data_IF_790798145661
#
_entry.id   IF_790798145661
#
_cell.length_a   1.000
_cell.length_b   1.000
_cell.length_c   1.000
_cell.angle_alpha   90.00
_cell.angle_beta   90.00
_cell.angle_gamma   90.00
#
_symmetry.space_group_name_H-M   'P 1'
#
loop_
_entity.id
_entity.type
_entity.pdbx_description
1 polymer ?
#
# COMPACT_ATOMS: atom_id res chain seq x y z
N UNK A 1 -96.09 -44.14 9.45
CA UNK A 1 -96.03 -43.95 8.32
C UNK A 1 -95.34 -42.83 8.02
N UNK A 2 -93.93 -43.01 7.85
CA UNK A 2 -93.23 -42.40 6.14
C UNK A 2 -93.43 -41.31 5.96
N UNK A 3 -92.33 -40.25 5.84
CA UNK A 3 -91.31 -40.36 5.50
C UNK A 3 -90.32 -39.11 5.46
N UNK A 4 -89.03 -39.18 5.07
CA UNK A 4 -88.00 -37.94 5.19
C UNK A 4 -87.70 -37.08 4.25
N UNK A 5 -87.31 -36.20 4.41
CA UNK A 5 -86.55 -34.76 2.90
C UNK A 5 -85.23 -34.66 3.63
N UNK A 6 -84.59 -35.05 2.79
CA UNK A 6 -83.02 -34.63 2.58
C UNK A 6 -83.42 -32.77 2.64
N UNK A 7 -82.36 -32.28 2.55
CA UNK A 7 -81.69 -31.57 2.17
C UNK A 7 -79.74 -31.18 2.51
N UNK A 8 -79.46 -31.13 1.05
CA UNK A 8 -77.69 -31.38 1.38
C UNK A 8 -76.89 -30.48 1.81
N UNK A 9 -76.04 -30.99 2.34
CA UNK A 9 -74.89 -30.29 2.96
C UNK A 9 -74.22 -30.10 1.89
N UNK A 10 -73.75 -28.54 1.46
CA UNK A 10 -73.08 -28.17 0.40
C UNK A 10 -71.64 -28.07 1.27
N UNK A 11 -70.59 -28.87 1.09
CA UNK A 11 -68.78 -28.93 1.04
C UNK A 11 -68.70 -27.55 0.45
N UNK A 12 -68.07 -26.41 1.18
CA UNK A 12 -67.29 -25.66 0.14
C UNK A 12 -65.46 -26.21 0.09
N UNK A 13 -65.30 -26.80 -0.93
CA UNK A 13 -63.78 -27.07 -1.21
C UNK A 13 -63.46 -25.58 -1.37
N UNK A 14 -62.59 -24.88 0.18
CA UNK A 14 -61.61 -24.05 -0.25
C UNK A 14 -60.11 -24.70 -0.63
N UNK A 15 -59.95 -24.71 -2.79
CA UNK A 15 -58.67 -24.34 -3.41
C UNK A 15 -58.08 -23.57 -3.16
N UNK A 16 -56.90 -24.04 -1.75
CA UNK A 16 -55.50 -22.76 -1.23
C UNK A 16 -54.57 -23.41 -2.25
N UNK A 17 -54.41 -22.01 -3.12
CA UNK A 17 -53.76 -22.08 -4.39
C UNK A 17 -52.59 -21.68 -3.74
N UNK A 18 -51.31 -22.67 -3.26
CA UNK A 18 -50.08 -22.62 -2.42
C UNK A 18 -49.34 -21.77 -3.91
N UNK A 19 -48.78 -20.61 -3.23
CA UNK A 19 -47.37 -20.22 -3.74
C UNK A 19 -46.81 -20.18 -3.66
N UNK A 20 -45.96 -21.35 -4.67
CA UNK A 20 -44.28 -21.66 -4.47
C UNK A 20 -43.68 -20.38 -5.01
N UNK A 21 -43.21 -19.41 -3.45
CA UNK A 21 -42.12 -18.91 -3.71
C UNK A 21 -40.88 -19.32 -3.97
N UNK A 22 -40.32 -19.31 -5.53
CA UNK A 22 -38.80 -19.63 -5.87
C UNK A 22 -38.69 -18.53 -5.36
N UNK A 23 -37.64 -19.45 -4.10
CA UNK A 23 -36.42 -18.48 -3.47
C UNK A 23 -35.06 -18.81 -4.57
N UNK A 24 -35.19 -17.20 -5.34
CA UNK A 24 -33.85 -17.07 -6.48
C UNK A 24 -32.30 -17.33 -5.04
N UNK A 25 -31.91 -18.62 -5.01
CA UNK A 25 -30.88 -18.84 -4.29
C UNK A 25 -29.40 -18.10 -5.55
N UNK A 26 -29.42 -16.52 -4.67
CA UNK A 26 -28.65 -15.85 -5.60
C UNK A 26 -27.16 -16.69 -5.24
N UNK A 27 -26.23 -16.78 -6.02
CA UNK A 27 -25.04 -17.98 -5.70
C UNK A 27 -24.02 -16.56 -5.13
N UNK A 28 -23.33 -17.13 -4.36
CA UNK A 28 -22.83 -16.36 -3.23
C UNK A 28 -21.59 -15.67 -4.34
N UNK A 29 -21.72 -14.08 -4.04
CA UNK A 29 -20.63 -13.34 -4.93
C UNK A 29 -19.15 -14.17 -4.54
N UNK A 30 -18.11 -14.20 -5.59
CA UNK A 30 -17.04 -14.51 -5.33
C UNK A 30 -16.56 -13.68 -4.42
N UNK A 31 -15.60 -14.07 -3.00
CA UNK A 31 -14.72 -12.86 -2.26
C UNK A 31 -14.05 -11.89 -2.90
N UNK A 32 -13.81 -10.54 -2.84
CA UNK A 32 -13.05 -9.60 -3.69
C UNK A 32 -11.72 -9.70 -3.34
N UNK A 33 -11.00 -10.08 -4.62
CA UNK A 33 -9.40 -10.82 -4.17
C UNK A 33 -8.73 -9.84 -3.45
N UNK A 34 -7.62 -10.32 -2.73
CA UNK A 34 -7.01 -9.61 -1.78
C UNK A 34 -5.85 -8.33 -2.92
N UNK A 35 -6.16 -7.22 -2.22
CA UNK A 35 -4.88 -6.14 -2.53
C UNK A 35 -5.53 -5.47 -3.72
N UNK A 36 -6.81 -5.74 -4.21
CA UNK A 36 -7.75 -4.69 -5.04
C UNK A 36 -8.01 -3.74 -4.24
N UNK A 37 -7.96 -2.67 -5.08
CA UNK A 37 -8.01 -1.04 -4.84
C UNK A 37 -7.58 0.36 -4.75
N UNK A 38 -7.36 1.19 -5.11
CA UNK A 38 -6.96 2.50 -5.33
C UNK A 38 -5.66 2.25 -4.09
N UNK A 39 -5.61 1.82 -3.10
CA UNK A 39 -5.01 2.17 -2.10
C UNK A 39 -3.23 1.27 -2.07
N UNK A 40 -3.92 -0.12 -2.76
CA UNK A 40 -2.87 -0.75 -3.23
C UNK A 40 -1.65 -0.22 -4.44
N UNK A 41 -2.51 0.91 -5.07
CA UNK A 41 -1.41 1.08 -6.09
C UNK A 41 -0.88 2.75 -5.83
N UNK A 42 -1.28 3.06 -4.48
CA UNK A 42 -0.38 4.54 -4.38
C UNK A 42 1.06 4.78 -3.91
N UNK A 43 1.53 3.24 -3.80
CA UNK A 43 3.37 3.39 -4.19
C UNK A 43 3.93 3.00 -5.72
N UNK A 44 3.01 2.78 -6.18
CA UNK A 44 3.51 2.84 -7.72
C UNK A 44 4.39 3.46 -8.89
N UNK A 45 4.31 4.64 -8.67
CA UNK A 45 5.00 6.18 -9.16
C UNK A 45 6.81 5.46 -8.76
N UNK A 46 6.89 4.68 -7.14
CA UNK A 46 7.72 4.57 -7.39
C UNK A 46 8.74 3.00 -8.08
N UNK A 47 7.76 1.92 -8.64
CA UNK A 47 8.18 0.91 -8.87
C UNK A 47 9.12 1.25 -10.53
N UNK A 48 10.07 0.60 -10.74
CA UNK A 48 11.13 1.00 -11.58
C UNK A 48 12.15 0.81 -11.32
N UNK A 49 13.07 0.95 -12.30
CA UNK A 49 14.42 0.92 -12.18
C UNK A 49 14.69 2.37 -12.31
N UNK A 50 15.82 2.81 -11.13
CA UNK A 50 16.35 3.78 -10.88
C UNK A 50 17.99 4.35 -10.80
N UNK A 51 18.38 5.26 -11.42
CA UNK A 51 19.94 5.38 -10.89
C UNK A 51 19.69 6.90 -10.56
N UNK A 52 20.69 7.11 -9.17
CA UNK A 52 20.23 7.78 -8.11
C UNK A 52 21.85 8.72 -7.85
N UNK A 53 21.67 10.29 -7.65
CA UNK A 53 22.44 11.03 -7.44
C UNK A 53 22.02 11.80 -5.65
N UNK A 54 23.28 11.77 -5.43
CA UNK A 54 23.08 12.33 -3.71
C UNK A 54 24.73 12.79 -3.40
N UNK A 55 24.03 14.03 -2.34
CA UNK A 55 25.55 14.51 -2.30
C UNK A 55 26.02 14.27 -0.86
N UNK A 56 27.28 14.31 -0.91
CA UNK A 56 28.07 14.01 0.35
C UNK A 56 28.71 15.02 1.13
N UNK A 57 28.62 15.98 0.81
CA UNK A 57 28.76 17.10 1.43
C UNK A 57 29.59 18.34 0.19
N UNK A 58 29.22 19.70 0.35
CA UNK A 58 29.66 21.07 -0.34
C UNK A 58 31.02 20.73 -1.15
N UNK A 59 32.19 20.01 -0.75
CA UNK A 59 33.16 19.56 -1.12
C UNK A 59 33.56 18.13 -1.87
N UNK A 60 32.30 17.09 -1.45
CA UNK A 60 32.45 16.10 -2.18
C UNK A 60 31.93 15.30 -3.33
N UNK A 61 32.43 14.74 -4.53
CA UNK A 61 32.21 14.25 -5.66
C UNK A 61 30.71 13.35 -5.53
N UNK A 62 29.56 14.35 -6.41
CA UNK A 62 28.07 13.25 -6.13
C UNK A 62 28.48 12.19 -6.39
N UNK A 63 27.98 11.35 -5.30
CA UNK A 63 27.80 9.71 -5.62
C UNK A 63 26.55 9.31 -6.20
N UNK A 64 26.71 7.48 -6.43
CA UNK A 64 25.59 7.37 -7.06
C UNK A 64 25.77 6.46 -6.57
N UNK A 65 23.95 5.74 -6.87
CA UNK A 65 23.02 4.76 -6.57
C UNK A 65 22.18 3.80 -7.32
N UNK A 66 21.70 2.70 -6.79
CA UNK A 66 21.12 2.17 -8.21
C UNK A 66 19.66 1.66 -7.05
N UNK A 67 18.41 1.61 -7.62
CA UNK A 67 17.52 1.04 -6.84
C UNK A 67 16.36 0.49 -8.10
N UNK A 68 16.25 -0.36 -7.55
CA UNK A 68 15.26 -1.30 -8.41
C UNK A 68 14.08 -2.06 -7.25
N UNK A 69 13.18 -1.42 -7.73
CA UNK A 69 11.54 -1.15 -7.00
C UNK A 69 10.61 -2.25 -8.05
N UNK A 70 10.31 -3.37 -8.05
CA UNK A 70 9.47 -4.40 -8.16
C UNK A 70 8.29 -5.03 -7.36
N UNK A 71 7.07 -5.16 -8.69
CA UNK A 71 6.01 -6.18 -7.71
C UNK A 71 6.24 -7.09 -7.26
N UNK A 72 6.20 -8.03 -6.06
CA UNK A 72 6.73 -9.41 -5.64
C UNK A 72 5.89 -10.44 -6.68
N UNK A 73 6.13 -12.00 -6.25
CA UNK A 73 5.56 -13.10 -6.38
C UNK A 73 4.06 -12.85 -6.25
N UNK A 74 3.48 -12.19 -5.06
CA UNK A 74 2.20 -12.09 -4.16
C UNK A 74 1.78 -10.88 -5.33
N UNK A 75 2.16 -10.10 -6.11
CA UNK A 75 1.36 -9.42 -6.74
C UNK A 75 1.62 -8.02 -6.37
N UNK A 76 0.18 -7.48 -6.66
CA UNK A 76 -0.25 -6.22 -5.99
C UNK A 76 -0.12 -5.95 -4.87
N UNK A 77 0.01 -6.99 -3.67
CA UNK A 77 0.00 -6.80 -2.25
C UNK A 77 1.41 -6.07 -1.94
N UNK A 78 2.57 -6.41 -2.28
CA UNK A 78 3.65 -6.33 -2.14
C UNK A 78 4.91 -6.27 -3.06
N UNK A 79 5.57 -4.48 -2.83
CA UNK A 79 6.78 -4.15 -3.45
C UNK A 79 7.53 -4.36 -2.63
N UNK A 80 8.80 -4.34 -3.49
CA UNK A 80 10.13 -5.15 -3.27
C UNK A 80 11.22 -4.08 -3.62
N UNK A 81 11.74 -3.37 -2.84
CA UNK A 81 13.19 -2.89 -3.18
C UNK A 81 14.67 -3.27 -3.02
N UNK A 82 15.46 -3.23 -3.83
CA UNK A 82 16.77 -3.25 -3.72
C UNK A 82 17.42 -2.42 -4.27
N UNK A 83 18.04 -1.57 -3.31
CA UNK A 83 19.12 -0.62 -3.46
C UNK A 83 20.80 -0.86 -3.06
N UNK A 84 21.27 -0.12 -3.68
CA UNK A 84 22.84 -0.83 -3.66
C UNK A 84 23.39 0.67 -4.15
N UNK A 85 24.39 0.97 -3.64
CA UNK A 85 25.71 1.58 -3.54
C UNK A 85 27.31 1.17 -3.47
N UNK A 86 28.24 2.07 -3.78
CA UNK A 86 29.23 1.24 -3.19
C UNK A 86 29.32 1.31 -1.75
N UNK A 87 30.04 0.19 -1.41
CA UNK A 87 29.91 -0.62 -0.15
C UNK A 87 28.74 -0.61 0.89
N UNK A 88 27.53 -0.31 0.60
CA UNK A 88 26.48 -0.29 1.04
C UNK A 88 25.14 -0.85 0.22
N UNK A 89 24.44 -1.78 0.53
CA UNK A 89 23.09 -2.51 0.21
C UNK A 89 22.30 -2.54 0.88
N UNK A 90 20.77 -2.14 0.52
CA UNK A 90 19.75 -2.93 1.49
C UNK A 90 18.54 -3.10 0.80
N UNK A 91 17.70 -3.70 1.21
CA UNK A 91 16.13 -4.02 0.76
C UNK A 91 15.25 -3.73 1.67
N UNK A 92 13.73 -3.98 1.09
CA UNK A 92 12.55 -3.83 1.51
C UNK A 92 11.54 -4.40 1.04
N UNK A 93 10.28 -4.48 1.87
CA UNK A 93 9.12 -4.76 1.65
C UNK A 93 8.33 -4.20 1.93
N UNK A 94 7.10 -3.77 1.06
CA UNK A 94 6.42 -2.64 1.17
C UNK A 94 5.05 -3.07 0.90
N UNK A 95 3.82 -2.96 1.88
CA UNK A 95 2.51 -3.51 1.85
C UNK A 95 1.71 -2.32 2.06
N UNK A 96 0.59 -2.38 1.31
CA UNK A 96 -0.50 -1.68 2.38
C UNK A 96 -1.47 -2.66 3.48
N UNK A 97 -1.51 -2.17 4.68
CA UNK A 97 -2.31 -2.74 5.75
C UNK A 97 -3.39 -2.26 5.78
N UNK A 98 -4.66 -3.18 5.65
CA UNK A 98 -6.20 -2.88 5.39
C UNK A 98 -6.80 -1.82 6.77
N UNK A 99 -6.24 -2.81 7.89
CA UNK A 99 -6.32 -2.54 8.99
C UNK A 99 -6.46 -1.37 9.56
N UNK A 100 -4.98 -0.82 9.60
CA UNK A 100 -4.80 0.51 10.04
C UNK A 100 -5.11 1.43 8.69
N UNK A 101 -5.05 1.07 7.57
CA UNK A 101 -5.52 2.44 6.31
C UNK A 101 -3.64 2.46 5.99
N UNK A 102 -2.82 2.28 6.11
CA UNK A 102 -1.70 2.90 5.73
C UNK A 102 -0.99 1.49 5.44
N UNK A 103 0.17 2.19 4.18
CA UNK A 103 1.63 1.54 4.03
C UNK A 103 2.13 1.23 5.28
N UNK A 104 3.10 0.12 5.02
CA UNK A 104 4.07 -0.72 6.16
C UNK A 104 5.03 -0.98 5.00
N UNK A 105 6.14 -0.15 5.53
CA UNK A 105 7.74 -0.44 5.17
C UNK A 105 8.42 -1.33 6.42
N UNK A 106 9.29 -2.56 5.59
CA UNK A 106 10.33 -2.46 6.60
C UNK A 106 11.94 -2.92 5.99
N UNK A 107 12.48 -1.84 6.33
CA UNK A 107 13.29 -2.16 5.84
C UNK A 107 15.20 -2.81 6.53
N UNK A 108 15.99 -3.35 5.78
CA UNK A 108 17.17 -3.81 6.14
C UNK A 108 17.94 -3.71 4.90
N UNK A 109 19.34 -3.62 5.82
CA UNK A 109 20.68 -3.52 5.30
C UNK A 109 21.81 -4.18 5.62
N UNK A 110 23.51 -4.12 5.04
CA UNK A 110 24.61 -4.91 5.42
C UNK A 110 25.06 -4.38 6.20
N UNK A 111 24.11 -3.15 6.72
CA UNK A 111 25.28 -2.74 7.88
C UNK A 111 24.55 -2.97 9.93
N UNK A 112 23.19 -3.93 9.20
CA UNK A 112 22.59 -4.32 10.22
C UNK A 112 21.56 -3.20 10.53
N UNK A 113 21.50 -2.33 9.82
CA UNK A 113 19.78 -1.63 10.28
C UNK A 113 18.55 -2.23 9.47
N UNK A 114 17.89 -1.46 10.80
CA UNK A 114 16.23 -2.18 10.65
C UNK A 114 15.73 -0.97 10.78
N UNK A 115 14.67 -1.20 10.07
CA UNK A 115 13.35 -0.08 10.12
C UNK A 115 11.84 -0.56 9.59
N UNK A 116 11.31 -0.46 10.82
CA UNK A 116 9.59 -0.44 10.83
C UNK A 116 9.45 0.78 10.28
N UNK A 117 8.55 1.13 9.36
CA UNK A 117 8.25 2.39 8.82
C UNK A 117 6.30 2.44 8.43
N UNK A 118 5.76 3.24 8.81
CA UNK A 118 4.52 3.30 8.46
C UNK A 118 4.01 4.61 8.25
N UNK A 119 2.96 4.40 6.94
CA UNK A 119 2.44 6.22 6.61
C UNK A 119 1.71 6.18 5.22
N UNK A 120 1.50 6.80 4.79
CA UNK A 120 0.73 6.72 3.54
C UNK A 120 0.81 8.21 2.00
N UNK A 121 0.19 8.25 1.41
CA UNK A 121 0.29 9.91 0.88
C UNK A 121 -0.14 11.09 1.62
N UNK A 122 0.53 11.90 0.85
CA UNK A 122 1.02 13.18 2.26
C UNK A 122 -0.54 14.07 2.63
N UNK A 123 -0.36 14.77 3.87
CA UNK A 123 -1.55 15.62 3.71
C UNK A 123 -1.35 16.88 2.89
N UNK A 124 -2.62 17.38 2.37
CA UNK A 124 -2.80 18.32 1.58
C UNK A 124 -1.82 19.54 1.40
N UNK A 125 -1.29 20.06 2.87
CA UNK A 125 -0.33 21.38 2.58
C UNK A 125 0.75 21.18 2.68
N UNK A 126 1.58 19.59 2.83
CA UNK A 126 2.91 18.65 3.01
C UNK A 126 3.54 19.41 1.79
N UNK A 127 5.24 18.97 2.07
CA UNK A 127 5.80 20.05 1.17
C UNK A 127 6.36 18.34 0.05
N UNK A 128 5.91 17.36 -0.05
CA UNK A 128 5.63 16.19 -0.44
C UNK A 128 4.75 15.51 -0.80
N UNK A 129 4.60 14.05 -1.41
CA UNK A 129 3.41 13.46 -2.01
C UNK A 129 3.38 12.03 -1.47
N UNK A 130 4.04 11.50 -0.98
CA UNK A 130 4.19 10.32 0.17
C UNK A 130 4.99 10.53 1.24
N UNK A 131 4.58 9.67 2.55
CA UNK A 131 5.99 9.58 3.41
C UNK A 131 5.15 8.49 4.37
N UNK A 132 6.42 8.06 4.84
CA UNK A 132 6.90 6.97 5.72
C UNK A 132 7.20 7.37 6.85
N UNK A 133 6.84 7.14 8.11
CA UNK A 133 7.75 7.34 9.59
C UNK A 133 8.01 6.26 10.24
N UNK A 134 9.04 6.19 10.94
CA UNK A 134 9.63 5.27 12.17
C UNK A 134 8.34 4.58 13.08
N UNK A 135 7.74 3.52 13.18
CA UNK A 135 7.07 3.19 14.24
C UNK A 135 7.72 3.04 15.39
N UNK A 136 7.63 3.35 16.50
CA UNK A 136 8.22 3.07 17.65
C UNK A 136 7.74 2.23 18.29
N UNK A 137 8.14 0.88 18.94
CA UNK A 137 8.07 0.35 20.27
C UNK A 137 7.04 1.19 21.34
N UNK A 138 6.75 0.14 21.72
CA UNK A 138 5.75 0.57 23.09
C UNK A 138 7.03 1.22 24.08
N UNK A 139 6.71 2.05 24.60
CA UNK A 139 7.78 2.89 25.52
C UNK A 139 8.66 3.63 24.84
N UNK A 140 9.49 3.46 23.46
CA UNK A 140 10.13 4.20 23.03
C UNK A 140 9.60 5.73 22.70
N UNK A 141 9.98 6.58 22.05
CA UNK A 141 9.48 7.79 21.52
C UNK A 141 10.72 8.34 20.40
N UNK A 142 11.94 7.77 20.25
CA UNK A 142 12.63 8.24 19.54
C UNK A 142 13.96 6.76 19.58
N UNK A 143 14.76 7.06 17.70
CA UNK A 143 14.88 8.58 16.74
C UNK A 143 13.39 8.67 16.28
N UNK A 144 13.05 9.94 16.25
CA UNK A 144 12.00 10.57 15.11
C UNK A 144 12.68 10.39 13.78
N UNK A 145 12.35 9.43 13.23
CA UNK A 145 12.97 9.17 11.37
C UNK A 145 11.54 9.38 10.41
N UNK A 146 12.10 9.98 9.19
CA UNK A 146 11.10 10.06 8.17
C UNK A 146 11.77 9.53 6.93
N UNK A 147 10.99 9.12 6.01
CA UNK A 147 10.83 9.04 4.71
C UNK A 147 9.78 9.60 3.86
N UNK A 148 10.76 10.78 2.82
CA UNK A 148 9.25 11.50 2.04
C UNK A 148 10.12 11.04 0.26
N UNK A 149 8.63 11.36 -0.21
CA UNK A 149 9.14 11.48 -1.71
C UNK A 149 8.41 12.24 -2.61
N UNK A 150 9.27 13.29 -2.79
CA UNK A 150 8.62 14.55 -3.75
C UNK A 150 8.64 14.23 -5.41
N UNK A 151 7.09 13.98 -5.55
CA UNK A 151 7.07 13.32 -7.35
C UNK A 151 7.46 14.71 -8.06
N UNK A 152 8.25 14.99 -8.91
CA UNK A 152 8.28 15.37 -10.05
C UNK A 152 7.34 15.28 -11.15
N UNK A 153 7.68 14.11 -11.71
CA UNK A 153 7.07 14.10 -13.04
C UNK A 153 7.36 11.99 -12.70
N UNK A 154 6.89 11.61 -14.19
CA UNK A 154 6.79 10.04 -13.72
C UNK A 154 8.51 9.23 -13.97
N UNK A 155 9.09 9.88 -14.33
CA UNK A 155 11.18 9.95 -14.79
C UNK A 155 11.65 10.46 -13.40
N UNK A 156 11.41 11.24 -12.73
CA UNK A 156 12.09 12.06 -11.93
C UNK A 156 11.27 12.28 -10.46
N UNK A 157 12.16 11.95 -9.33
CA UNK A 157 11.19 12.67 -7.74
C UNK A 157 12.64 12.71 -7.30
N UNK A 158 12.62 13.17 -5.87
CA UNK A 158 13.22 13.34 -4.97
C UNK A 158 12.98 12.50 -3.57
N UNK A 159 13.67 11.87 -3.50
CA UNK A 159 13.76 11.02 -2.09
C UNK A 159 14.39 11.49 -1.13
N UNK A 160 13.79 11.71 0.68
CA UNK A 160 14.53 12.35 1.21
C UNK A 160 14.22 11.23 2.50
N UNK A 161 15.59 10.88 3.13
CA UNK A 161 15.88 10.98 5.12
C UNK A 161 15.94 11.93 5.83
N UNK A 162 14.99 12.09 6.84
CA UNK A 162 14.68 12.95 7.58
C UNK A 162 14.81 12.53 9.06
N UNK A 163 14.99 13.31 9.78
CA UNK A 163 15.14 13.41 11.22
C UNK A 163 14.70 14.38 11.97
N UNK A 164 14.38 14.18 13.05
CA UNK A 164 14.36 15.27 14.07
C UNK A 164 14.45 15.10 15.28
N UNK A 165 15.11 15.76 16.35
CA UNK A 165 15.62 15.76 17.71
C UNK A 165 14.53 15.52 19.17
N UNK A 166 13.11 15.66 18.74
CA UNK A 166 11.90 16.00 19.17
C UNK A 166 10.90 15.73 18.80
N UNK A 167 9.63 15.82 19.19
CA UNK A 167 8.21 15.93 18.79
C UNK A 167 8.11 17.70 18.78
N UNK A 168 7.60 17.81 17.44
CA UNK A 168 7.22 19.42 17.69
C UNK A 168 8.38 20.06 16.99
N UNK A 169 9.79 19.57 16.71
CA UNK A 169 10.52 20.23 16.19
C UNK A 169 10.48 19.86 14.30
N UNK A 170 11.70 20.94 13.95
CA UNK A 170 11.44 20.57 12.45
C UNK A 170 12.30 19.34 11.94
N UNK A 171 12.28 19.03 10.54
CA UNK A 171 12.84 17.96 10.21
C UNK A 171 13.98 18.61 9.52
N UNK A 172 15.15 17.58 9.57
CA UNK A 172 16.22 18.00 8.78
C UNK A 172 17.09 17.02 8.05
N UNK A 173 16.92 16.86 7.04
CA UNK A 173 18.01 16.17 6.28
C UNK A 173 18.70 14.98 6.34
N UNK A 174 18.81 13.64 6.09
CA UNK A 174 20.07 13.04 6.54
C UNK A 174 20.60 12.18 5.20
N UNK A 175 19.43 12.49 4.12
CA UNK A 175 20.17 11.87 2.76
C UNK A 175 19.45 12.39 1.67
N UNK A 176 19.49 13.05 0.72
CA UNK A 176 18.40 13.87 -0.44
C UNK A 176 19.36 12.53 -1.50
N UNK A 177 18.27 12.08 -2.11
CA UNK A 177 18.78 10.97 -3.24
C UNK A 177 17.84 11.30 -4.38
N UNK A 178 18.15 12.56 -5.69
CA UNK A 178 17.40 12.45 -6.91
C UNK A 178 17.67 11.49 -7.83
N UNK A 179 16.22 10.72 -7.71
CA UNK A 179 16.03 9.53 -8.84
C UNK A 179 16.10 10.25 -10.11
N UNK A 180 16.31 9.25 -11.28
CA UNK A 180 16.02 9.18 -12.72
C UNK A 180 16.22 8.08 -12.96
N UNK A 181 14.79 7.54 -13.64
CA UNK A 181 14.39 6.63 -13.73
C UNK A 181 15.04 5.90 -15.70
N UNK A 182 15.82 4.84 -15.21
CA UNK A 182 16.45 4.10 -16.43
C UNK A 182 15.18 3.53 -17.43
N UNK A 183 15.56 4.07 -18.22
CA UNK A 183 14.96 4.12 -19.85
C UNK A 183 15.28 2.68 -20.35
N UNK A 184 14.20 1.91 -20.59
CA UNK A 184 14.54 0.79 -21.47
C UNK A 184 15.85 1.42 -22.65
N UNK A 185 16.64 0.22 -22.52
CA UNK A 185 17.58 0.27 -23.71
C UNK A 185 16.82 0.20 -25.10
N UNK A 186 15.87 0.99 -25.93
CA UNK A 186 15.96 0.00 -26.91
C UNK A 186 16.66 -0.74 -27.48
N UNK A 187 15.79 -2.40 -27.99
CA UNK A 187 16.68 -3.43 -28.82
C UNK A 187 16.33 -2.53 -30.36
N UNK A 188 17.68 -2.72 -30.81
CA UNK A 188 17.45 -2.50 -32.38
C UNK A 188 17.61 -3.96 -32.43
#
# INVERSE_FOLDING_TARGET
>A
MTKPKLTASLLLVAVLLGSTANADTAKPKPPPKACQGPEFRQLDFWVGNWNLSYNQGKDKPMGTAHNLITKSALGDCVITEKFSMPGFHGTSLSTFHKQSGKWRQTWVDNQGGYFDLAGGPAPKDADYDFGLELVHPEGMKAPFLRMIWQIKDADHLVWRWQSKKSEGQNWSDRWVLNYTRVQPTAKH
#
